data_IF_044152118336
#
_entry.id   IF_044152118336
#
_cell.length_a   1.000
_cell.length_b   1.000
_cell.length_c   1.000
_cell.angle_alpha   90.00
_cell.angle_beta   90.00
_cell.angle_gamma   90.00
#
_symmetry.space_group_name_H-M   'P 1'
#
loop_
_entity.id
_entity.type
_entity.pdbx_description
1 polymer ?
#
# COMPACT_ATOMS: atom_id res chain seq x y z
N UNK A 1 -69.32 -28.32 10.04
CA UNK A 1 -70.67 -29.15 10.37
C UNK A 1 -71.23 -29.86 9.27
N UNK A 2 -71.55 -31.23 8.85
CA UNK A 2 -71.22 -32.24 10.38
C UNK A 2 -70.23 -33.71 9.93
N UNK A 3 -69.57 -34.24 10.43
CA UNK A 3 -70.34 -34.63 11.94
C UNK A 3 -69.59 -36.05 12.74
N UNK A 4 -70.05 -36.06 14.13
CA UNK A 4 -70.21 -37.78 14.59
C UNK A 4 -68.71 -38.21 14.48
N UNK A 5 -67.86 -38.53 15.98
CA UNK A 5 -68.53 -39.03 17.29
C UNK A 5 -68.85 -40.72 16.79
N UNK A 6 -67.67 -40.99 18.26
CA UNK A 6 -67.90 -42.41 19.19
C UNK A 6 -66.53 -43.26 18.46
N UNK A 7 -65.56 -43.18 19.29
CA UNK A 7 -65.57 -44.35 20.79
C UNK A 7 -65.68 -45.67 20.75
N UNK A 8 -64.54 -46.16 21.09
CA UNK A 8 -64.16 -47.09 22.07
C UNK A 8 -63.56 -48.72 21.48
N UNK A 9 -62.70 -49.23 22.57
CA UNK A 9 -62.47 -50.30 22.69
C UNK A 9 -60.99 -51.19 22.22
N UNK A 10 -60.02 -50.36 22.83
CA UNK A 10 -59.24 -51.78 23.61
C UNK A 10 -58.96 -53.31 22.55
N UNK A 11 -57.26 -52.93 22.74
CA UNK A 11 -56.92 -54.56 23.14
C UNK A 11 -55.39 -54.39 22.77
N UNK A 12 -54.43 -54.55 23.93
CA UNK A 12 -53.11 -54.40 24.16
C UNK A 12 -53.01 -56.34 23.22
N UNK A 13 -51.91 -55.94 22.72
CA UNK A 13 -50.74 -56.55 22.51
C UNK A 13 -49.51 -56.00 22.73
N UNK A 14 -49.00 -56.43 23.54
CA UNK A 14 -47.57 -56.29 24.07
C UNK A 14 -46.31 -57.21 22.58
N UNK A 15 -45.66 -56.54 22.31
CA UNK A 15 -44.00 -57.18 22.08
C UNK A 15 -43.01 -56.43 21.62
N UNK A 16 -42.26 -56.48 22.58
CA UNK A 16 -40.99 -55.62 22.78
C UNK A 16 -40.22 -56.35 21.43
N UNK A 17 -39.86 -55.56 20.52
CA UNK A 17 -38.68 -55.57 19.64
C UNK A 17 -37.83 -54.38 19.48
N UNK A 18 -37.04 -54.51 20.54
CA UNK A 18 -35.15 -53.35 21.08
C UNK A 18 -35.12 -53.16 19.18
N UNK A 19 -35.83 -51.77 19.14
CA UNK A 19 -35.01 -50.36 18.15
C UNK A 19 -34.08 -50.21 18.43
N UNK A 20 -32.87 -50.16 17.93
CA UNK A 20 -31.43 -49.44 18.49
C UNK A 20 -31.64 -47.85 18.61
N UNK A 21 -31.37 -47.41 19.89
CA UNK A 21 -31.56 -46.03 19.91
C UNK A 21 -30.15 -45.68 19.03
N UNK A 22 -30.57 -44.43 17.97
CA UNK A 22 -29.79 -43.92 16.96
C UNK A 22 -29.22 -43.03 18.34
N UNK A 23 -27.93 -42.42 18.70
CA UNK A 23 -27.29 -41.68 19.49
C UNK A 23 -27.60 -40.42 18.80
N UNK A 24 -27.97 -39.44 19.36
CA UNK A 24 -28.05 -38.39 19.07
C UNK A 24 -27.42 -37.57 18.27
N UNK A 25 -27.14 -37.35 17.16
CA UNK A 25 -25.96 -36.02 16.26
C UNK A 25 -25.99 -34.86 17.75
N UNK A 26 -25.82 -34.80 18.80
CA UNK A 26 -24.50 -34.05 18.84
C UNK A 26 -24.02 -33.02 17.95
N UNK A 27 -24.07 -31.99 17.48
CA UNK A 27 -23.86 -31.24 16.78
C UNK A 27 -22.36 -30.79 17.84
N UNK A 28 -21.32 -31.55 17.12
CA UNK A 28 -19.96 -31.17 16.91
C UNK A 28 -20.09 -29.94 17.09
N UNK A 29 -19.72 -28.94 18.52
CA UNK A 29 -19.62 -27.74 18.80
C UNK A 29 -18.14 -27.80 18.42
N UNK A 30 -17.87 -27.35 16.90
CA UNK A 30 -16.60 -27.12 16.53
C UNK A 30 -15.67 -25.97 17.70
N UNK A 31 -15.13 -26.37 18.49
CA UNK A 31 -13.98 -25.43 18.92
C UNK A 31 -13.17 -24.52 17.74
N UNK A 32 -13.67 -23.40 17.37
CA UNK A 32 -12.38 -22.55 17.06
C UNK A 32 -12.24 -22.55 17.19
N UNK A 33 -10.60 -22.96 17.04
CA UNK A 33 -9.30 -23.30 17.09
C UNK A 33 -8.85 -21.73 16.74
N UNK A 34 -7.92 -20.98 17.95
CA UNK A 34 -7.55 -19.74 17.01
C UNK A 34 -6.26 -19.94 15.95
N UNK A 35 -6.49 -19.47 14.84
CA UNK A 35 -5.53 -20.13 13.79
C UNK A 35 -4.01 -19.01 14.54
N UNK A 36 -3.58 -19.90 14.41
CA UNK A 36 -1.90 -19.19 14.98
C UNK A 36 -1.74 -18.09 14.27
N UNK A 37 -1.32 -16.91 15.47
CA UNK A 37 -0.93 -15.22 14.82
C UNK A 37 -0.13 -15.24 13.95
N UNK A 38 0.74 -16.24 13.24
CA UNK A 38 1.93 -16.13 12.11
C UNK A 38 1.25 -15.51 11.11
N UNK A 39 -0.04 -15.70 10.45
CA UNK A 39 -0.21 -14.87 9.60
C UNK A 39 -1.11 -13.60 9.73
N UNK A 40 -1.50 -13.24 10.81
CA UNK A 40 -2.70 -12.12 10.98
C UNK A 40 -1.78 -10.82 10.14
N UNK A 41 -2.13 -10.53 9.14
CA UNK A 41 -1.80 -9.00 8.02
C UNK A 41 -1.82 -8.18 9.10
N UNK A 42 -0.68 -7.40 9.59
CA UNK A 42 -0.73 -6.48 10.08
C UNK A 42 -1.67 -5.57 9.97
N UNK A 43 -2.48 -5.40 10.66
CA UNK A 43 -3.43 -4.25 10.65
C UNK A 43 -2.61 -2.89 10.10
N UNK A 44 -2.66 -2.31 9.17
CA UNK A 44 -1.89 -1.36 8.36
C UNK A 44 -2.17 -0.64 9.66
N UNK A 45 -0.97 0.18 10.05
CA UNK A 45 -0.59 0.83 11.55
C UNK A 45 -1.91 2.24 10.70
N UNK A 46 -2.71 2.49 11.58
CA UNK A 46 -3.47 3.23 11.83
C UNK A 46 -2.94 4.87 11.13
N UNK A 47 -1.88 5.27 11.89
CA UNK A 47 -1.52 6.27 10.98
C UNK A 47 -0.65 5.95 9.77
N UNK A 48 0.37 5.18 9.30
CA UNK A 48 0.35 4.80 7.88
C UNK A 48 -1.09 5.17 7.35
N UNK A 49 -2.43 4.58 7.67
CA UNK A 49 -3.39 4.78 6.80
C UNK A 49 -3.73 6.21 6.89
N UNK A 50 -3.54 7.28 7.72
CA UNK A 50 -3.74 8.44 7.89
C UNK A 50 -3.23 9.23 6.54
N UNK A 51 -1.61 9.05 6.70
CA UNK A 51 -0.61 9.24 5.89
C UNK A 51 -1.21 8.95 4.60
N UNK A 52 -1.88 7.60 4.09
CA UNK A 52 -2.05 7.46 2.85
C UNK A 52 -3.49 8.16 2.55
N UNK A 53 -4.28 8.19 3.46
CA UNK A 53 -5.95 8.93 3.09
C UNK A 53 -5.39 10.29 2.91
N UNK A 54 -4.63 10.94 3.39
CA UNK A 54 -3.96 12.20 3.15
C UNK A 54 -3.38 12.34 1.67
N UNK A 55 -2.56 11.11 1.41
CA UNK A 55 -1.86 11.18 -0.17
C UNK A 55 -3.14 11.47 -0.79
N UNK A 56 -4.27 10.28 -0.78
CA UNK A 56 -5.53 10.36 -1.56
C UNK A 56 -6.39 11.35 -1.87
N UNK A 57 -6.12 11.90 -1.11
CA UNK A 57 -7.47 13.54 -0.81
C UNK A 57 -6.42 14.61 -1.79
N UNK A 58 -5.24 14.26 -2.41
CA UNK A 58 -4.36 15.46 -2.78
C UNK A 58 -4.65 14.80 -4.13
N UNK A 59 -4.82 13.76 -4.58
CA UNK A 59 -5.24 13.14 -6.21
C UNK A 59 -5.81 14.14 -6.85
N UNK A 60 -5.19 14.80 -7.83
CA UNK A 60 -5.93 15.45 -8.95
C UNK A 60 -5.81 17.48 -8.48
N UNK A 61 -4.57 17.81 -6.97
CA UNK A 61 -4.45 18.70 -7.18
C UNK A 61 -3.38 19.18 -7.62
N UNK A 62 -3.37 20.45 -7.98
CA UNK A 62 -2.40 21.31 -8.66
C UNK A 62 -1.57 22.10 -7.69
N UNK A 63 -1.82 21.95 -6.71
CA UNK A 63 -1.22 23.44 -5.85
C UNK A 63 -1.19 22.75 -4.63
N UNK A 64 -0.28 22.68 -3.24
CA UNK A 64 -0.39 22.54 -1.56
C UNK A 64 0.05 23.62 -1.21
N UNK A 65 -0.53 23.35 0.60
CA UNK A 65 -0.16 24.14 1.53
C UNK A 65 0.45 22.93 2.65
N UNK A 66 0.81 23.52 3.29
CA UNK A 66 1.38 23.12 4.94
C UNK A 66 1.52 24.29 5.76
N UNK A 67 -0.18 24.31 6.36
CA UNK A 67 0.35 25.11 7.69
C UNK A 67 0.67 26.44 7.08
N UNK A 68 -0.28 27.28 6.19
CA UNK A 68 0.06 28.54 5.45
C UNK A 68 1.23 29.04 4.96
N UNK A 69 1.97 27.89 4.83
CA UNK A 69 3.56 27.98 4.28
C UNK A 69 3.20 27.23 2.99
N UNK A 70 3.60 27.77 1.86
CA UNK A 70 3.99 27.64 0.33
C UNK A 70 4.92 26.51 0.34
N UNK A 71 4.81 25.60 0.20
CA UNK A 71 6.06 23.89 -0.20
C UNK A 71 5.84 23.92 -1.64
N UNK A 72 7.27 23.37 -1.99
CA UNK A 72 7.89 23.13 -3.03
C UNK A 72 6.51 22.81 -3.75
N UNK A 73 5.90 22.61 -5.29
CA UNK A 73 5.32 21.81 -5.95
C UNK A 73 5.82 20.58 -7.03
N UNK A 74 6.59 19.97 -6.07
CA UNK A 74 7.28 18.65 -6.95
C UNK A 74 7.05 17.63 -6.24
N UNK A 75 7.93 16.65 -6.70
CA UNK A 75 7.33 15.12 -6.14
C UNK A 75 8.03 14.89 -4.61
N UNK A 76 9.10 15.35 -4.51
CA UNK A 76 9.62 15.81 -2.95
C UNK A 76 8.96 16.83 -1.91
N UNK A 77 8.49 17.89 -2.81
CA UNK A 77 7.66 18.87 -1.49
C UNK A 77 6.45 18.52 -1.58
N UNK A 78 5.37 17.50 -2.50
CA UNK A 78 4.03 17.29 -2.20
C UNK A 78 4.67 16.06 -1.32
N UNK A 79 5.17 15.10 -1.19
CA UNK A 79 5.55 13.80 -0.27
C UNK A 79 5.47 14.56 1.49
N UNK A 80 6.75 15.28 1.47
CA UNK A 80 7.48 16.29 2.76
C UNK A 80 5.88 17.01 3.45
N UNK A 81 5.30 17.15 2.38
CA UNK A 81 4.05 18.20 2.95
C UNK A 81 2.89 17.05 3.47
N UNK A 82 2.40 15.58 2.74
CA UNK A 82 2.06 14.82 3.45
C UNK A 82 2.38 14.14 4.95
N UNK A 83 3.65 14.17 4.81
CA UNK A 83 4.25 13.81 6.44
C UNK A 83 4.01 14.87 7.16
N UNK A 84 4.16 16.19 6.55
CA UNK A 84 3.95 17.28 7.45
C UNK A 84 2.60 17.39 8.63
N UNK A 85 1.68 17.28 7.66
CA UNK A 85 0.19 17.18 8.10
C UNK A 85 0.15 15.87 9.32
N UNK A 86 1.04 15.01 9.34
CA UNK A 86 1.36 13.82 10.77
C UNK A 86 2.21 14.48 11.28
N UNK A 87 2.58 15.29 11.64
CA UNK A 87 3.92 15.82 12.34
C UNK A 87 5.50 15.41 12.07
N UNK A 88 5.56 15.13 11.12
CA UNK A 88 7.10 14.15 10.54
C UNK A 88 7.99 14.66 9.01
N UNK A 89 8.89 16.04 10.00
CA UNK A 89 9.38 16.43 8.86
C UNK A 89 10.39 15.65 8.07
N UNK A 90 10.35 15.24 6.73
CA UNK A 90 10.75 14.00 6.11
C UNK A 90 12.26 15.26 5.64
N UNK A 91 12.60 16.65 6.11
CA UNK A 91 13.64 16.87 5.79
C UNK A 91 14.77 17.21 6.72
N UNK A 92 13.76 16.87 8.16
CA UNK A 92 14.35 17.06 9.29
C UNK A 92 16.06 16.40 9.34
N UNK A 93 16.88 17.33 10.21
CA UNK A 93 18.08 16.55 9.95
C UNK A 93 19.13 16.84 8.88
N UNK A 94 18.80 16.95 7.10
CA UNK A 94 19.09 17.59 6.03
C UNK A 94 19.85 18.55 6.31
N UNK A 95 21.39 18.38 5.77
CA UNK A 95 21.86 19.59 5.80
C UNK A 95 21.57 20.48 4.34
N UNK A 96 21.01 22.21 4.50
CA UNK A 96 20.38 22.90 3.73
C UNK A 96 21.90 23.10 2.90
N UNK A 97 23.48 22.59 2.29
CA UNK A 97 24.14 23.20 2.05
C UNK A 97 23.47 22.78 0.60
N UNK A 98 22.61 22.62 0.27
CA UNK A 98 22.28 22.64 -1.75
C UNK A 98 22.97 21.71 -1.96
N UNK A 99 23.82 20.74 -1.59
CA UNK A 99 24.15 19.57 -2.99
C UNK A 99 22.80 18.93 -2.49
N UNK A 100 21.78 18.19 -1.78
CA UNK A 100 21.06 17.05 -1.83
C UNK A 100 19.91 17.36 -2.31
N UNK A 101 18.96 17.16 -3.33
CA UNK A 101 18.08 17.43 -4.01
C UNK A 101 16.89 16.87 -2.41
N UNK A 102 15.74 17.01 -3.17
CA UNK A 102 14.78 17.00 -1.99
C UNK A 102 14.46 15.38 -2.07
N UNK A 103 14.59 14.31 -3.09
CA UNK A 103 14.11 12.95 -2.93
C UNK A 103 15.50 12.65 -1.76
N UNK A 104 16.41 12.88 -2.19
CA UNK A 104 18.02 12.34 -1.53
C UNK A 104 17.82 12.62 0.42
N UNK A 105 17.08 14.16 0.13
CA UNK A 105 16.86 14.04 1.70
C UNK A 105 15.57 13.37 2.26
N UNK A 106 15.18 13.09 1.56
CA UNK A 106 14.09 11.93 2.29
C UNK A 106 14.27 10.67 2.31
N UNK A 107 15.21 10.18 1.55
CA UNK A 107 15.69 8.75 1.77
C UNK A 107 16.83 9.26 2.62
N UNK A 108 17.72 10.15 2.79
CA UNK A 108 18.74 9.78 3.91
C UNK A 108 17.70 10.19 4.99
N UNK A 109 16.67 10.10 5.24
CA UNK A 109 15.67 10.55 6.49
C UNK A 109 15.19 8.82 6.98
N UNK A 110 14.75 8.38 5.82
CA UNK A 110 14.48 6.99 6.34
C UNK A 110 15.65 6.18 6.45
N UNK A 111 16.87 6.46 5.67
CA UNK A 111 17.85 5.70 6.46
C UNK A 111 18.35 5.77 7.77
N UNK A 112 17.52 6.94 8.15
CA UNK A 112 18.30 7.16 10.00
C UNK A 112 16.80 6.73 10.37
N UNK A 113 15.90 6.92 9.82
CA UNK A 113 14.80 6.95 11.25
C UNK A 113 13.79 5.40 10.51
N UNK A 114 14.10 5.23 9.78
CA UNK A 114 12.85 3.82 9.19
C UNK A 114 14.15 2.74 8.15
N UNK A 115 13.66 2.22 7.22
CA UNK A 115 13.98 1.08 6.60
C UNK A 115 13.98 0.69 5.21
N UNK A 116 15.13 1.31 4.72
CA UNK A 116 15.52 0.77 3.26
C UNK A 116 15.59 -0.88 2.89
N UNK A 117 14.71 -0.91 1.34
CA UNK A 117 14.45 -2.32 0.93
C UNK A 117 14.17 -2.25 -0.54
N UNK A 118 14.20 -3.56 -0.72
CA UNK A 118 13.97 -3.73 -2.46
C UNK A 118 12.64 -4.83 -2.47
N UNK A 119 11.89 -5.00 -1.49
CA UNK A 119 11.61 -6.06 -1.43
C UNK A 119 11.81 -7.06 -1.03
N UNK A 120 10.99 -8.37 -0.78
CA UNK A 120 9.32 -8.35 -1.49
C UNK A 120 8.00 -7.79 -1.22
N UNK A 121 8.35 -7.71 0.23
CA UNK A 121 7.32 -6.90 1.04
C UNK A 121 7.16 -5.35 1.00
N UNK A 122 6.06 -4.86 0.47
CA UNK A 122 5.70 -3.18 0.50
C UNK A 122 4.20 -2.87 0.97
N UNK A 123 4.19 -2.14 1.78
CA UNK A 123 2.96 -1.50 2.30
C UNK A 123 2.95 -0.63 2.18
N UNK A 124 1.39 -0.40 2.46
CA UNK A 124 0.49 1.32 2.08
C UNK A 124 1.29 2.23 3.29
N UNK A 125 1.42 3.40 2.75
CA UNK A 125 2.55 4.38 3.36
C UNK A 125 3.83 3.86 3.31
N UNK A 126 4.60 3.08 2.68
CA UNK A 126 6.07 3.01 2.10
C UNK A 126 6.06 3.88 1.31
N UNK A 127 7.68 4.57 1.11
CA UNK A 127 7.96 5.57 0.27
C UNK A 127 8.47 4.73 -0.90
N UNK A 128 8.28 5.01 -2.45
CA UNK A 128 8.81 4.48 -3.62
C UNK A 128 9.43 5.43 -4.05
N UNK A 129 11.08 4.60 -4.50
CA UNK A 129 12.64 5.81 -5.09
C UNK A 129 12.29 5.51 -6.09
N UNK A 130 12.68 6.34 -7.20
CA UNK A 130 12.99 6.14 -8.90
C UNK A 130 14.81 6.97 -8.71
N UNK A 131 15.31 5.97 -9.92
CA UNK A 131 16.47 7.05 -10.56
C UNK A 131 16.12 7.45 -11.80
N UNK A 132 16.70 8.06 -12.12
CA UNK A 132 17.24 8.66 -13.75
C UNK A 132 15.79 9.16 -14.39
N UNK A 133 14.61 9.78 -13.89
CA UNK A 133 13.16 10.11 -14.23
C UNK A 133 13.73 11.37 -14.72
N UNK A 134 14.52 11.82 -14.81
CA UNK A 134 15.08 13.53 -15.73
C UNK A 134 16.21 13.68 -15.58
N UNK A 135 17.04 14.12 -15.85
CA UNK A 135 18.16 14.34 -16.19
C UNK A 135 18.77 15.66 -15.14
N UNK A 136 18.90 15.37 -13.80
CA UNK A 136 19.21 15.82 -12.65
C UNK A 136 20.18 16.94 -13.20
N UNK A 137 21.58 16.09 -13.28
CA UNK A 137 22.90 16.84 -13.05
C UNK A 137 23.01 17.82 -14.81
N UNK A 138 22.17 17.59 -15.70
CA UNK A 138 22.37 18.28 -17.18
C UNK A 138 23.12 17.34 -17.87
N UNK A 139 23.69 16.90 -17.40
CA UNK A 139 25.09 15.70 -18.55
C UNK A 139 24.65 15.10 -19.24
N UNK A 140 23.46 14.83 -19.90
CA UNK A 140 22.52 13.95 -20.45
C UNK A 140 22.99 12.48 -20.66
N UNK A 141 23.48 11.77 -19.83
CA UNK A 141 23.13 10.72 -19.05
C UNK A 141 22.15 10.03 -18.52
N UNK A 142 21.83 8.49 -18.12
CA UNK A 142 21.44 7.86 -17.39
C UNK A 142 21.51 7.88 -16.33
N UNK A 143 22.37 8.55 -15.51
CA UNK A 143 23.31 8.29 -14.22
C UNK A 143 23.07 9.09 -12.98
N UNK A 144 21.79 9.65 -12.98
CA UNK A 144 21.15 10.43 -11.91
C UNK A 144 20.28 9.27 -10.79
N UNK A 145 21.07 9.41 -9.40
CA UNK A 145 20.21 8.70 -8.37
C UNK A 145 19.64 9.60 -7.83
N UNK A 146 18.15 8.68 -7.55
CA UNK A 146 17.34 9.52 -6.48
C UNK A 146 16.57 10.55 -7.24
N UNK A 147 15.61 10.40 -7.94
CA UNK A 147 15.54 11.90 -9.10
C UNK A 147 13.98 11.86 -9.07
N UNK A 148 13.49 10.61 -8.25
CA UNK A 148 12.08 10.76 -8.27
C UNK A 148 10.88 9.80 -7.06
N UNK A 149 10.19 10.40 -6.01
CA UNK A 149 9.81 9.62 -5.20
C UNK A 149 8.49 9.63 -5.07
N UNK A 150 7.56 8.64 -4.51
CA UNK A 150 6.02 8.41 -4.46
C UNK A 150 5.45 7.86 -3.09
N UNK A 151 4.45 8.00 -2.34
CA UNK A 151 4.11 7.16 -1.61
C UNK A 151 3.38 5.86 -2.18
N UNK A 152 3.44 4.96 -1.62
CA UNK A 152 2.62 3.55 -1.85
C UNK A 152 1.08 3.46 -1.52
N UNK A 153 -0.08 3.60 -1.78
CA UNK A 153 -1.37 3.59 -1.68
C UNK A 153 -1.75 2.30 -1.45
N UNK A 154 -1.06 1.37 -2.41
CA UNK A 154 -1.50 -0.35 -2.19
C UNK A 154 -1.01 -0.71 -3.11
N UNK A 155 -1.01 -2.45 -2.88
CA UNK A 155 -0.26 -3.75 -3.88
C UNK A 155 -1.56 -4.45 -4.43
N UNK A 156 -2.21 -4.27 -5.46
CA UNK A 156 -2.72 -5.21 -6.04
C UNK A 156 -2.38 -6.76 -6.26
N UNK A 157 -3.38 -7.79 -6.13
CA UNK A 157 -3.48 -8.99 -6.08
C UNK A 157 -2.18 -9.77 -7.14
N UNK A 158 -1.81 -9.23 -8.31
CA UNK A 158 -0.91 -9.57 -9.21
C UNK A 158 0.43 -8.87 -9.11
N UNK A 159 0.57 -8.16 -7.64
CA UNK A 159 2.06 -7.86 -7.26
C UNK A 159 1.78 -6.10 -8.05
N UNK A 160 1.17 -5.68 -8.52
CA UNK A 160 1.95 -4.22 -9.17
C UNK A 160 0.93 -3.37 -7.76
N UNK A 161 2.01 -2.82 -7.99
CA UNK A 161 2.10 -1.48 -6.43
C UNK A 161 1.11 -0.44 -7.63
N UNK A 162 0.55 0.29 -6.78
CA UNK A 162 -0.38 1.59 -6.97
C UNK A 162 -0.09 2.66 -5.99
N UNK A 163 0.99 4.09 -6.43
CA UNK A 163 1.14 4.86 -5.89
C UNK A 163 1.30 5.75 -6.31
N UNK A 164 1.08 7.04 -5.30
CA UNK A 164 0.48 8.24 -5.45
C UNK A 164 1.69 9.37 -5.27
N UNK A 165 2.20 10.54 -6.28
CA UNK A 165 2.86 10.91 -6.35
C UNK A 165 2.53 12.06 -7.70
N UNK A 166 3.99 13.32 -7.55
CA UNK A 166 3.50 14.65 -8.31
C UNK A 166 4.62 14.19 -9.62
N UNK A 167 3.90 13.59 -10.38
CA UNK A 167 4.66 14.10 -11.78
C UNK A 167 4.26 14.62 -13.06
N UNK A 168 4.97 15.70 -13.40
CA UNK A 168 4.68 16.88 -14.09
C UNK A 168 3.71 17.30 -13.71
N UNK A 169 2.42 17.64 -13.64
CA UNK A 169 1.81 19.01 -13.86
C UNK A 169 0.20 18.62 -12.53
N UNK A 170 0.57 17.46 -11.86
CA UNK A 170 -0.74 17.16 -11.16
C UNK A 170 0.39 15.83 -10.03
N UNK A 171 -0.79 16.09 -8.68
CA UNK A 171 -1.06 14.57 -8.00
C UNK A 171 -1.36 13.33 -8.56
N UNK A 172 -0.85 12.02 -9.19
CA UNK A 172 -2.06 11.31 -10.05
C UNK A 172 -1.17 9.64 -9.14
N UNK A 173 -1.88 8.98 -9.78
CA UNK A 173 -1.73 7.68 -9.13
C UNK A 173 -0.61 7.17 -10.38
N UNK A 174 0.43 6.38 -10.05
CA UNK A 174 0.87 5.61 -10.88
C UNK A 174 0.85 4.15 -10.85
N UNK A 175 1.47 3.14 -11.39
CA UNK A 175 1.34 1.65 -11.42
C UNK A 175 2.88 1.15 -11.15
N UNK A 176 3.36 0.04 -10.62
CA UNK A 176 4.46 -0.15 -11.20
C UNK A 176 4.55 -1.41 -11.00
N UNK A 177 5.48 -2.87 -11.52
CA UNK A 177 5.23 -3.69 -11.60
C UNK A 177 6.78 -4.01 -11.60
N UNK A 178 7.65 -4.23 -10.08
CA UNK A 178 8.93 -5.25 -9.76
C UNK A 178 9.04 -6.39 -10.57
N UNK A 179 8.26 -7.48 -10.94
CA UNK A 179 8.62 -8.63 -10.93
C UNK A 179 8.15 -8.61 -12.62
N UNK A 180 7.93 -7.11 -13.66
CA UNK A 180 7.44 -7.00 -14.60
C UNK A 180 8.46 -5.88 -14.92
N UNK A 181 9.38 -5.87 -14.72
CA UNK A 181 9.99 -3.98 -15.02
C UNK A 181 9.73 -3.17 -16.27
N UNK A 182 9.92 -4.16 -17.27
CA UNK A 182 10.13 -3.67 -18.81
C UNK A 182 8.45 -4.03 -19.62
N UNK A 183 7.56 -4.46 -19.00
CA UNK A 183 6.06 -4.42 -19.14
C UNK A 183 5.06 -3.38 -18.80
N UNK A 184 5.04 -2.36 -19.74
CA UNK A 184 4.01 -1.10 -19.54
C UNK A 184 2.67 -2.06 -19.59
N UNK A 185 2.02 -2.53 -20.80
CA UNK A 185 1.18 -3.38 -20.32
C UNK A 185 1.04 -5.07 -20.99
N UNK A 186 0.59 -5.27 -20.22
CA UNK A 186 0.31 -6.96 -21.02
C UNK A 186 -0.31 -7.85 -22.03
N UNK A 187 -0.46 -8.61 -22.74
CA UNK A 187 -1.45 -9.05 -23.68
C UNK A 187 -2.75 -8.91 -23.78
N UNK A 188 -3.09 -9.02 -22.17
CA UNK A 188 -4.51 -9.12 -21.72
C UNK A 188 -4.96 -7.46 -21.23
N UNK A 189 -3.70 -6.55 -21.71
CA UNK A 189 -4.41 -4.84 -21.56
C UNK A 189 -4.12 -4.43 -20.09
N UNK A 190 -4.08 -5.30 -19.27
CA UNK A 190 -3.53 -5.06 -17.80
C UNK A 190 -2.36 -3.63 -17.79
N UNK A 191 -2.51 -2.96 -17.45
CA UNK A 191 -1.24 -2.04 -16.94
C UNK A 191 -0.54 -2.31 -15.88
N UNK A 192 0.23 -2.54 -15.93
CA UNK A 192 1.74 -3.18 -14.89
C UNK A 192 2.82 -1.84 -14.54
N UNK A 193 3.04 -0.84 -15.71
CA UNK A 193 4.12 0.00 -15.30
C UNK A 193 3.68 1.24 -15.71
N UNK A 194 3.52 2.23 -14.96
CA UNK A 194 3.44 4.13 -15.82
C UNK A 194 5.17 4.54 -16.48
N UNK A 195 4.69 5.45 -17.62
CA UNK A 195 5.52 5.79 -17.79
C UNK A 195 6.40 7.05 -17.06
N UNK A 196 7.44 7.43 -16.44
CA UNK A 196 7.82 7.93 -15.57
C UNK A 196 9.06 8.91 -15.73
N UNK A 197 9.52 8.50 -16.62
CA UNK A 197 10.58 9.43 -17.75
C UNK A 197 10.43 10.05 -18.95
N UNK A 198 10.07 11.42 -19.34
CA UNK A 198 9.45 12.14 -20.94
C UNK A 198 10.83 11.36 -21.67
N UNK A 199 10.35 10.86 -23.27
CA UNK A 199 11.26 10.65 -23.97
C UNK A 199 12.32 12.03 -24.34
N UNK A 200 13.34 11.57 -24.53
CA UNK A 200 14.40 13.01 -25.00
C UNK A 200 15.36 12.24 -26.14
N UNK A 201 15.41 13.46 -26.87
CA UNK A 201 15.82 13.44 -28.58
C UNK A 201 16.78 12.44 -28.89
N UNK A 202 18.00 12.63 -27.72
CA UNK A 202 19.28 11.89 -27.00
C UNK A 202 19.05 10.64 -27.03
N UNK A 203 17.70 9.98 -26.23
CA UNK A 203 17.91 8.62 -25.54
C UNK A 203 18.19 7.81 -26.63
N UNK A 204 19.01 6.84 -26.25
CA UNK A 204 19.21 5.58 -27.15
C UNK A 204 17.64 4.47 -27.16
N UNK A 205 18.01 3.34 -27.74
CA UNK A 205 17.01 2.79 -27.64
C UNK A 205 16.64 1.83 -26.29
N UNK A 206 17.91 1.57 -25.52
CA UNK A 206 17.93 1.00 -24.31
C UNK A 206 17.78 2.04 -23.33
N UNK A 207 17.42 3.35 -23.48
CA UNK A 207 17.07 4.06 -22.53
C UNK A 207 15.55 3.60 -21.62
N UNK A 208 15.81 3.36 -20.09
CA UNK A 208 14.15 3.15 -19.93
C UNK A 208 13.67 4.55 -19.29
N UNK A 209 12.31 3.92 -19.25
CA UNK A 209 11.05 4.98 -19.12
C UNK A 209 9.71 4.31 -17.88
N UNK A 210 10.03 3.30 -17.97
CA UNK A 210 8.53 2.74 -17.05
C UNK A 210 9.21 2.95 -15.37
N UNK A 211 8.02 3.16 -14.42
CA UNK A 211 8.43 3.31 -13.35
C UNK A 211 9.25 1.54 -12.73
N UNK A 212 9.23 0.72 -13.01
CA UNK A 212 9.69 -0.71 -13.03
C UNK A 212 11.14 -0.82 -12.91
N UNK A 213 11.56 -0.06 -14.32
CA UNK A 213 12.79 -0.19 -15.00
C UNK A 213 13.60 0.70 -14.01
N UNK A 214 12.97 1.84 -13.45
CA UNK A 214 13.30 3.31 -12.94
C UNK A 214 13.64 2.91 -11.53
N UNK A 215 13.11 1.72 -10.91
CA UNK A 215 12.99 1.63 -9.36
C UNK A 215 14.34 1.38 -8.55
N UNK A 216 14.34 2.30 -8.02
CA UNK A 216 15.65 2.44 -6.82
C UNK A 216 15.42 1.90 -5.64
N UNK A 217 14.15 2.12 -4.84
CA UNK A 217 14.06 1.35 -3.60
C UNK A 217 12.64 1.82 -2.89
N UNK A 218 12.30 0.69 -2.13
CA UNK A 218 11.46 1.46 -1.04
C UNK A 218 12.16 1.71 0.33
N UNK A 219 11.31 2.80 0.89
CA UNK A 219 11.80 2.76 2.08
C UNK A 219 10.42 2.99 3.07
N UNK A 220 10.72 2.41 4.26
CA UNK A 220 9.40 2.20 5.60
C UNK A 220 9.62 3.30 6.79
N UNK A 221 8.88 4.37 6.73
CA UNK A 221 9.10 4.85 8.09
C UNK A 221 8.49 4.24 8.99
N UNK A 222 9.41 3.58 10.18
CA UNK A 222 8.91 3.42 11.66
C UNK A 222 7.64 4.94 12.17
N UNK A 223 7.39 4.18 11.97
CA UNK A 223 5.95 5.19 13.03
C UNK A 223 5.74 4.49 14.27
N UNK A 224 5.53 5.36 15.37
CA UNK A 224 5.23 4.63 16.62
C UNK A 224 3.54 4.47 16.44
N UNK A 225 2.86 3.31 16.94
CA UNK A 225 1.69 3.00 16.83
C UNK A 225 1.58 4.40 18.65
N UNK A 226 0.33 5.33 18.98
CA UNK A 226 -0.15 5.49 20.10
C UNK A 226 -0.17 4.16 20.93
N UNK A 227 0.41 4.39 21.89
CA UNK A 227 -0.29 3.08 23.25
C UNK A 227 -0.93 3.80 23.67
N UNK A 228 -2.01 2.93 23.51
CA UNK A 228 -3.31 3.53 24.02
C UNK A 228 -3.31 3.87 25.77
N UNK A 229 -3.68 4.84 26.01
CA UNK A 229 -3.38 5.18 27.91
C UNK A 229 -3.94 3.68 28.54
N UNK A 230 -2.96 2.78 29.27
CA UNK A 230 -3.55 2.00 30.36
C UNK A 230 -4.91 2.35 31.08
N UNK A 231 -6.00 1.95 30.98
CA UNK A 231 -7.40 1.43 31.42
C UNK A 231 -6.92 1.36 32.49
N UNK A 232 -6.71 1.84 33.54
CA UNK A 232 -6.67 1.58 35.24
C UNK A 232 -8.15 1.38 35.51
#
# INVERSE_FOLDING_TARGET
MPGFSHSLCTLLVGAALSACAAPASQGLRQAVTPISDCCRTTQPDSRKQAIVQTAVNLVGARTIESQGRRISYDCAGVTRAIYLAHGIDLFEGGSGDGMANGVGLIYNHLRKHGQLHRGPVVQAGDLVFFDNTWDYNGDGLVNDPLTHVGIVERVESNGTIVFISRVAGAIERYRMNVAYPHIHRTADGRLLNDYMRRKHWRDGEQTPYLTGELFAAFGTRVVESASSPDRR
#
